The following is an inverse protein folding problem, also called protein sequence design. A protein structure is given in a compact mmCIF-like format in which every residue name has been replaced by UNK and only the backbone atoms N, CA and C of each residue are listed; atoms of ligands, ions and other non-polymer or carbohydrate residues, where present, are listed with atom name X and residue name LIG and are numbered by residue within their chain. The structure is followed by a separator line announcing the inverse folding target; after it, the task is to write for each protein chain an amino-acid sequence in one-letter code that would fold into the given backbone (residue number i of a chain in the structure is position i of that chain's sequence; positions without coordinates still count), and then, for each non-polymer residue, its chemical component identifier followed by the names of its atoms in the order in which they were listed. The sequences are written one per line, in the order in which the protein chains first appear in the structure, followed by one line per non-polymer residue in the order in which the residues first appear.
data_IF_049459698641
#
_entry.id   IF_049459698641
#
_cell.length_a   1.000
_cell.length_b   1.000
_cell.length_c   1.000
_cell.angle_alpha   90.00
_cell.angle_beta   90.00
_cell.angle_gamma   90.00
#
_symmetry.space_group_name_H-M   'P 1'
#
loop_
_entity.id
_entity.type
_entity.pdbx_description
1 polymer ?
#
# COMPACT_ATOMS: atom_id res chain seq x y z
N UNK A 1 -20.83 19.63 1.17
CA UNK A 1 -20.58 20.31 2.59
C UNK A 1 -18.68 19.51 2.84
N UNK A 2 -18.29 20.45 3.90
CA UNK A 2 -16.77 20.31 3.91
C UNK A 2 -16.65 18.79 5.31
N UNK A 3 -17.56 18.50 5.58
CA UNK A 3 -17.73 17.12 6.59
C UNK A 3 -17.98 16.32 5.87
N UNK A 4 -18.68 15.79 4.45
CA UNK A 4 -18.66 14.96 3.41
C UNK A 4 -17.23 14.63 2.92
N UNK A 5 -16.24 15.68 2.40
CA UNK A 5 -14.78 15.97 1.92
C UNK A 5 -13.85 14.82 2.65
N UNK A 6 -14.10 15.17 3.89
CA UNK A 6 -12.90 14.59 5.22
C UNK A 6 -13.36 12.72 5.22
N UNK A 7 -14.98 12.99 5.23
CA UNK A 7 -15.58 11.43 4.95
C UNK A 7 -14.98 10.49 3.85
N UNK A 8 -15.02 11.07 2.72
CA UNK A 8 -14.96 10.70 1.56
C UNK A 8 -13.37 10.38 1.15
N UNK A 9 -12.48 10.99 2.26
CA UNK A 9 -11.10 10.64 2.02
C UNK A 9 -10.65 9.96 2.37
N UNK A 10 -11.01 10.01 4.15
CA UNK A 10 -11.17 8.55 5.16
C UNK A 10 -11.25 7.13 4.52
N UNK A 11 -12.35 7.18 3.67
CA UNK A 11 -12.83 6.39 2.77
C UNK A 11 -11.79 5.56 2.10
N UNK A 12 -11.39 6.46 1.36
CA UNK A 12 -10.64 6.13 -0.02
C UNK A 12 -9.29 5.63 0.32
N UNK A 13 -8.84 6.41 1.66
CA UNK A 13 -7.59 6.02 2.51
C UNK A 13 -7.42 4.34 3.04
N UNK A 14 -8.64 4.24 3.86
CA UNK A 14 -9.34 2.82 3.98
C UNK A 14 -9.02 1.90 3.13
N UNK A 15 -10.06 2.28 1.70
CA UNK A 15 -10.07 1.13 0.54
C UNK A 15 -9.02 1.19 -0.47
N UNK A 16 -7.82 2.22 0.14
CA UNK A 16 -6.22 1.55 -0.58
C UNK A 16 -5.95 1.02 0.16
N UNK A 17 -5.62 1.38 1.85
CA UNK A 17 -5.11 0.71 2.73
C UNK A 17 -5.19 -1.26 2.65
N UNK A 18 -6.93 -1.33 2.61
CA UNK A 18 -7.30 -2.51 2.57
C UNK A 18 -7.18 -3.03 1.12
N UNK A 19 -6.87 -2.52 -0.05
CA UNK A 19 -6.79 -3.38 -1.39
C UNK A 19 -5.40 -3.98 -1.24
N UNK A 20 -5.60 -5.17 -1.35
CA UNK A 20 -4.47 -6.12 -1.81
C UNK A 20 -3.97 -6.38 -3.51
N UNK A 21 -5.38 -5.70 -4.39
CA UNK A 21 -4.67 -5.73 -5.37
C UNK A 21 -4.49 -4.21 -6.16
N UNK A 22 -2.81 -4.83 -6.99
CA UNK A 22 -2.94 -3.10 -7.49
C UNK A 22 -3.10 -3.46 -9.00
N UNK A 23 -4.02 -2.25 -9.50
CA UNK A 23 -5.18 -2.11 -10.56
C UNK A 23 -5.50 -1.40 -10.62
N UNK A 24 -6.32 -1.40 -12.34
CA UNK A 24 -6.76 0.16 -12.06
C UNK A 24 -8.01 0.77 -11.35
N UNK A 25 -8.62 0.06 -10.52
CA UNK A 25 -9.76 0.21 -9.56
C UNK A 25 -8.97 0.84 -8.21
N UNK A 26 -7.79 0.46 -7.81
CA UNK A 26 -6.94 1.50 -6.94
C UNK A 26 -6.40 2.46 -7.75
N UNK A 27 -5.79 2.38 -8.46
CA UNK A 27 -4.87 3.88 -8.92
C UNK A 27 -6.26 4.94 -9.13
N UNK A 28 -7.91 4.72 -9.71
CA UNK A 28 -8.76 5.36 -9.84
C UNK A 28 -9.30 6.27 -8.03
N UNK A 29 -8.97 5.14 -7.92
CA UNK A 29 -9.47 5.80 -6.17
C UNK A 29 -7.95 6.82 -5.59
N UNK A 30 -6.77 5.84 -5.76
CA UNK A 30 -5.61 6.87 -5.89
C UNK A 30 -5.99 8.03 -6.43
N UNK A 31 -6.38 8.41 -7.58
CA UNK A 31 -6.20 9.26 -8.05
C UNK A 31 -7.53 10.79 -7.89
N UNK A 32 -8.39 9.77 -7.23
CA UNK A 32 -10.12 10.27 -6.57
C UNK A 32 -9.00 11.21 -5.29
N UNK A 33 -8.54 10.64 -4.47
CA UNK A 33 -7.76 10.74 -3.20
C UNK A 33 -6.92 12.07 -3.48
N UNK A 34 -6.30 12.32 -4.28
CA UNK A 34 -4.70 13.28 -4.70
C UNK A 34 -5.69 14.11 -5.17
N UNK A 35 -6.43 13.68 -5.86
CA UNK A 35 -7.64 15.59 -6.70
C UNK A 35 -7.97 16.34 -4.99
N UNK A 36 -8.57 15.21 -4.22
CA UNK A 36 -9.01 16.22 -2.78
C UNK A 36 -8.01 16.58 -2.52
N UNK A 37 -6.95 16.02 -1.74
CA UNK A 37 -5.89 16.83 -1.12
C UNK A 37 -5.11 17.48 -2.37
N UNK A 38 -5.10 17.95 -3.43
CA UNK A 38 -4.91 19.02 -4.38
C UNK A 38 -5.87 20.32 -3.91
N UNK A 39 -6.83 19.74 -4.34
CA UNK A 39 -8.01 20.98 -4.42
C UNK A 39 -7.87 21.72 -2.84
N UNK A 40 -7.35 20.92 -1.88
CA UNK A 40 -7.01 21.31 -0.36
C UNK A 40 -5.47 21.84 -0.14
N UNK A 41 -5.04 21.60 -1.05
CA UNK A 41 -3.56 22.20 -1.34
C UNK A 41 -2.08 21.71 -0.19
N UNK A 42 -2.68 20.22 0.15
CA UNK A 42 -2.32 18.95 0.74
C UNK A 42 -1.12 18.55 -0.42
N UNK A 43 -0.72 19.59 -1.02
CA UNK A 43 0.70 19.09 -1.61
C UNK A 43 1.38 17.65 -1.20
N UNK A 44 1.87 18.01 -0.25
CA UNK A 44 2.33 16.42 0.51
C UNK A 44 2.03 15.42 0.19
N UNK A 45 0.50 14.92 0.61
CA UNK A 45 -0.56 13.71 0.67
C UNK A 45 -0.80 13.96 -0.93
N UNK A 46 -1.07 14.66 -1.88
CA UNK A 46 -1.86 14.33 -2.89
C UNK A 46 -0.45 13.80 -4.13
N UNK A 47 1.00 13.90 -3.37
CA UNK A 47 2.16 13.35 -4.53
C UNK A 47 1.99 11.97 -4.24
N UNK A 48 2.16 11.27 -3.42
CA UNK A 48 1.74 9.74 -3.40
C UNK A 48 0.89 9.16 -4.40
N UNK A 49 -0.20 9.93 -3.93
CA UNK A 49 -1.27 9.13 -4.40
C UNK A 49 -1.33 9.25 -6.21
N UNK A 50 -0.72 10.32 -7.04
CA UNK A 50 -0.70 10.34 -8.05
C UNK A 50 0.91 9.60 -8.88
N UNK A 51 1.46 9.73 -7.87
CA UNK A 51 2.77 8.85 -8.41
C UNK A 51 2.80 6.94 -8.21
N UNK A 52 1.56 6.44 -7.51
CA UNK A 52 1.26 5.29 -6.98
C UNK A 52 0.35 4.81 -8.01
N UNK A 53 -0.25 5.93 -8.64
CA UNK A 53 -2.06 5.67 -9.62
C UNK A 53 -1.16 5.44 -11.20
N UNK A 54 -0.56 6.35 -11.57
CA UNK A 54 0.01 6.60 -13.13
C UNK A 54 0.76 5.59 -13.80
N UNK A 55 1.41 4.69 -12.82
CA UNK A 55 1.99 4.04 -13.46
C UNK A 55 1.05 2.29 -13.83
N UNK A 56 -0.23 2.66 -13.26
CA UNK A 56 -0.98 1.55 -13.66
C UNK A 56 -2.33 2.25 -14.50
N UNK A 57 -2.28 3.33 -15.02
CA UNK A 57 -3.08 3.69 -16.09
C UNK A 57 -1.92 3.66 -17.40
N UNK A 58 -3.37 2.95 -18.55
CA UNK A 58 -3.26 3.09 -19.63
C UNK A 58 -2.75 4.76 -20.08
N UNK A 59 -2.44 4.86 -21.24
CA UNK A 59 -1.96 6.13 -22.12
C UNK A 59 -3.80 6.84 -22.46
N UNK A 60 -4.46 6.16 -22.50
CA UNK A 60 -5.47 6.40 -23.14
C UNK A 60 -6.77 6.77 -22.14
N UNK A 61 -6.15 6.66 -20.70
CA UNK A 61 -7.16 7.29 -20.02
C UNK A 61 -7.30 8.82 -19.81
N UNK A 62 -8.75 9.25 -19.56
CA UNK A 62 -9.04 9.96 -19.50
C UNK A 62 -8.35 11.08 -19.04
N UNK A 63 -7.61 12.18 -19.59
CA UNK A 63 -6.85 13.67 -18.33
C UNK A 63 -5.31 12.89 -18.11
N UNK A 64 -4.86 11.62 -18.93
CA UNK A 64 -3.44 10.86 -18.42
C UNK A 64 -2.46 12.31 -18.51
N UNK A 65 -2.57 12.77 -19.57
CA UNK A 65 -1.05 13.83 -19.92
C UNK A 65 -1.56 14.95 -18.48
N UNK A 66 -2.62 15.32 -18.01
CA UNK A 66 -2.76 16.54 -16.92
C UNK A 66 -2.54 15.61 -15.54
N UNK A 67 -3.03 14.43 -15.19
CA UNK A 67 -2.28 13.80 -14.58
C UNK A 67 -0.47 13.56 -13.91
N UNK A 68 0.06 13.40 -15.31
CA UNK A 68 1.34 13.18 -15.51
C UNK A 68 1.78 14.27 -15.17
N UNK A 69 1.66 15.51 -15.59
CA UNK A 69 2.50 17.05 -15.61
C UNK A 69 2.04 17.38 -14.17
N UNK A 70 0.92 17.19 -13.16
CA UNK A 70 0.30 17.36 -12.12
C UNK A 70 1.47 16.62 -11.33
N UNK A 71 1.77 15.28 -11.69
CA UNK A 71 2.71 14.25 -10.42
C UNK A 71 3.87 14.95 -11.07
N UNK A 72 4.66 14.90 -12.17
CA UNK A 72 6.25 15.69 -12.06
C UNK A 72 6.09 17.34 -11.36
N UNK A 73 5.24 17.54 -11.64
CA UNK A 73 5.36 19.07 -10.88
C UNK A 73 5.44 19.35 -9.27
N UNK A 74 4.45 18.23 -8.75
CA UNK A 74 4.17 17.92 -7.66
C UNK A 74 5.33 17.42 -7.19
N UNK A 75 6.45 16.35 -7.55
CA UNK A 75 7.33 15.87 -7.63
C UNK A 75 8.62 16.76 -6.88
N UNK A 76 8.69 18.11 -7.36
CA UNK A 76 9.71 18.85 -7.18
C UNK A 76 8.86 20.22 -6.16
N UNK A 77 7.58 20.34 -6.55
CA UNK A 77 6.95 21.18 -5.30
C UNK A 77 7.08 20.82 -3.90
N UNK A 78 7.07 19.27 -3.40
CA UNK A 78 7.03 18.40 -3.02
C UNK A 78 7.99 18.35 -1.52
N UNK A 79 9.26 18.59 -2.22
CA UNK A 79 10.52 19.02 -1.65
C UNK A 79 10.48 20.52 -0.96
N UNK A 80 10.10 21.40 -1.43
CA UNK A 80 10.07 22.86 -0.96
C UNK A 80 8.86 22.60 0.39
N UNK A 81 7.54 22.04 -0.19
CA UNK A 81 6.59 22.22 0.82
C UNK A 81 6.97 21.76 2.06
N UNK A 82 8.01 20.52 1.67
CA UNK A 82 8.27 19.92 3.39
C UNK A 82 9.10 20.38 3.95
N UNK A 83 9.99 21.19 3.11
CA UNK A 83 11.11 22.18 4.06
C UNK A 83 10.55 23.18 4.70
N UNK A 84 9.22 24.03 4.20
CA UNK A 84 8.47 24.57 4.88
C UNK A 84 7.74 24.23 5.92
N UNK A 85 7.10 23.29 5.99
CA UNK A 85 7.12 22.66 7.35
C UNK A 85 7.59 22.37 8.39
N UNK A 86 9.17 21.60 7.87
CA UNK A 86 9.64 21.24 8.81
C UNK A 86 10.76 22.51 9.78
N UNK A 87 10.53 23.55 8.80
CA UNK A 87 10.79 25.11 9.07
C UNK A 87 10.19 25.68 10.40
N UNK A 88 8.43 25.56 9.80
CA UNK A 88 7.84 25.78 10.84
C UNK A 88 7.63 25.43 12.06
N UNK A 89 7.80 23.89 12.02
CA UNK A 89 7.88 22.38 13.27
C UNK A 89 8.85 22.88 13.98
N UNK A 90 10.03 23.56 13.51
CA UNK A 90 11.04 23.94 14.01
C UNK A 90 10.89 24.82 14.86
N UNK A 91 10.99 26.29 14.40
CA UNK A 91 10.34 27.11 14.90
C UNK A 91 8.89 27.55 16.26
N UNK A 92 8.65 26.73 15.89
CA UNK A 92 7.26 26.27 16.77
C UNK A 92 7.79 25.90 18.11
N UNK A 93 8.61 24.35 18.14
CA UNK A 93 9.40 23.49 19.04
C UNK A 93 10.11 24.89 19.46
N UNK A 94 11.06 25.66 19.11
CA UNK A 94 11.56 26.44 19.84
C UNK A 94 11.11 27.30 20.49
N UNK A 95 10.02 28.27 20.11
CA UNK A 95 8.70 28.80 20.97
C UNK A 95 8.54 28.29 22.05
N UNK A 96 8.55 26.92 21.86
CA UNK A 96 7.52 26.09 23.13
C UNK A 96 8.73 26.17 24.30
N UNK A 97 8.11 25.95 25.80
CA UNK A 97 8.41 25.81 27.18
C UNK A 97 9.16 24.47 27.12
N UNK A 98 10.08 24.42 27.95
CA UNK A 98 10.96 23.09 28.09
C UNK A 98 10.33 22.33 27.98
N UNK A 99 8.96 21.91 28.96
CA UNK A 99 8.20 21.06 29.60
C UNK A 99 7.71 20.38 28.07
N UNK A 100 6.76 21.64 27.39
CA UNK A 100 5.95 21.18 26.55
C UNK A 100 6.47 20.93 25.29
N UNK A 101 7.87 21.21 24.89
CA UNK A 101 8.86 20.91 24.04
C UNK A 101 9.07 19.65 24.52
N UNK A 102 9.50 18.73 25.36
CA UNK A 102 9.84 17.14 25.76
C UNK A 102 8.58 16.78 25.55
N UNK A 103 7.34 16.99 26.04
CA UNK A 103 6.36 16.60 25.63
C UNK A 103 5.52 16.49 24.17
N UNK A 104 6.01 17.55 23.68
CA UNK A 104 5.64 17.45 21.92
C UNK A 104 6.75 16.53 20.81
N UNK A 105 8.30 16.29 22.00
CA UNK A 105 9.01 15.60 21.08
C UNK A 105 8.62 14.20 21.63
N UNK A 106 8.47 13.78 22.76
CA UNK A 106 7.97 12.41 23.10
C UNK A 106 6.55 12.28 22.23
N UNK A 107 5.83 12.86 21.93
CA UNK A 107 4.50 12.25 21.42
C UNK A 107 5.11 12.07 19.81
N UNK A 108 5.84 12.89 19.23
CA UNK A 108 6.65 12.31 17.67
C UNK A 108 7.21 11.32 17.94
N UNK A 109 8.20 10.82 18.60
CA UNK A 109 8.68 9.67 18.71
C UNK A 109 7.71 8.45 19.19
N UNK A 110 6.40 8.62 19.60
CA UNK A 110 5.70 7.98 20.36
C UNK A 110 4.87 7.49 18.69
N UNK A 111 4.57 8.04 17.81
CA UNK A 111 4.13 8.51 16.70
C UNK A 111 4.68 7.71 15.67
N UNK A 112 5.99 7.77 15.22
CA UNK A 112 7.26 7.31 14.62
C UNK A 112 7.05 5.69 15.09
N UNK A 113 7.00 5.21 16.33
CA UNK A 113 6.91 4.17 16.11
C UNK A 113 5.90 3.45 16.26
N UNK A 114 4.82 4.06 16.26
CA UNK A 114 3.69 3.60 16.10
C UNK A 114 3.75 3.32 14.25
N UNK A 115 4.35 3.74 13.34
CA UNK A 115 4.07 4.22 12.51
C UNK A 115 4.79 2.86 12.10
N UNK A 116 6.60 2.88 12.53
CA UNK A 116 7.18 1.76 12.12
C UNK A 116 6.47 0.83 12.50
N UNK A 117 5.73 0.08 13.61
CA UNK A 117 5.67 -0.94 13.81
C UNK A 117 4.08 -1.44 13.07
N UNK A 118 3.15 -0.40 12.33
CA UNK A 118 2.05 -0.74 11.30
C UNK A 118 2.56 -1.26 10.14
N UNK A 119 3.65 -0.59 9.54
CA UNK A 119 4.05 -0.79 8.42
C UNK A 119 4.93 -2.17 8.69
N UNK A 120 5.75 -2.09 9.73
CA UNK A 120 6.13 -3.52 9.67
C UNK A 120 5.08 -4.76 10.07
N UNK A 121 3.99 -4.77 10.19
CA UNK A 121 3.14 -5.37 10.33
C UNK A 121 1.88 -5.44 9.11
N UNK A 122 2.42 -3.83 8.33
CA UNK A 122 1.53 -4.58 6.43
C UNK A 122 2.53 -5.23 5.74
N UNK A 123 3.89 -5.10 5.99
CA UNK A 123 4.87 -6.15 5.14
C UNK A 123 4.38 -7.53 5.50
N UNK A 124 4.31 -7.72 6.73
CA UNK A 124 4.34 -9.07 7.33
C UNK A 124 3.31 -9.99 6.39
N UNK A 125 2.38 -8.83 7.00
CA UNK A 125 0.84 -9.24 5.70
C UNK A 125 1.24 -9.46 4.40
N UNK A 126 1.24 -8.56 3.70
CA UNK A 126 1.88 -8.90 2.18
C UNK A 126 2.88 -9.63 2.19
N UNK A 127 3.21 -10.43 2.58
CA UNK A 127 4.41 -11.41 2.51
C UNK A 127 3.93 -12.76 2.57
N UNK A 128 3.22 -12.39 3.86
CA UNK A 128 1.84 -13.80 4.18
C UNK A 128 1.12 -14.03 2.88
N UNK A 129 0.70 -13.42 2.36
CA UNK A 129 -0.57 -13.24 1.10
C UNK A 129 0.46 -13.54 -0.44
N UNK A 130 1.45 -13.43 0.05
CA UNK A 130 2.22 -13.44 -1.58
C UNK A 130 2.57 -14.56 -1.07
N UNK A 131 2.94 -15.21 -0.09
CA UNK A 131 3.41 -17.21 -0.16
C UNK A 131 2.10 -17.71 -0.26
N UNK A 132 0.76 -17.33 0.09
CA UNK A 132 -0.12 -17.79 -0.30
C UNK A 132 -0.67 -18.13 -1.37
N UNK A 133 -0.61 -17.08 -2.34
CA UNK A 133 -0.30 -16.89 -4.04
C UNK A 133 0.55 -18.06 -4.36
N UNK A 134 0.45 -19.15 -4.52
CA UNK A 134 1.55 -20.26 -4.89
C UNK A 134 1.10 -19.22 -6.70
N UNK A 135 2.20 -20.08 -7.30
CA UNK A 135 2.20 -19.96 -8.63
C UNK A 135 0.85 -20.34 -9.56
N UNK A 136 0.33 -19.35 -10.02
CA UNK A 136 -1.07 -19.00 -10.83
C UNK A 136 -0.17 -20.37 -11.80
N UNK A 137 -0.31 -21.94 -12.05
CA UNK A 137 -0.39 -22.34 -13.33
C UNK A 137 -0.79 -21.26 -13.91
N UNK A 138 -0.47 -20.57 -15.03
CA UNK A 138 -0.74 -20.54 -16.75
C UNK A 138 -1.59 -21.62 -17.45
N UNK A 139 -2.80 -21.58 -16.98
CA UNK A 139 -3.36 -22.29 -18.13
C UNK A 139 -3.96 -21.75 -19.72
N UNK A 140 -2.52 -21.82 -20.21
CA UNK A 140 -2.66 -21.86 -21.82
C UNK A 140 -2.41 -22.87 -22.13
N UNK A 141 -4.25 -22.37 -22.61
CA UNK A 141 -4.62 -23.52 -23.88
C UNK A 141 -3.58 -23.90 -24.91
N UNK A 142 -3.00 -24.81 -24.88
CA UNK A 142 -2.57 -25.66 -25.80
C UNK A 142 -3.06 -26.64 -25.65
N UNK A 143 -3.89 -27.56 -26.30
CA UNK A 143 -4.12 -28.74 -26.50
C UNK A 143 -3.49 -29.70 -27.02
N UNK A 144 -2.44 -30.64 -26.89
CA UNK A 144 -2.23 -31.83 -26.88
C UNK A 144 -2.17 -32.69 -25.72
N UNK A 145 -2.41 -34.33 -25.80
CA UNK A 145 -1.70 -35.07 -25.19
C UNK A 145 -1.97 -35.40 -23.80
N UNK A 146 -3.06 -36.00 -23.50
CA UNK A 146 -3.18 -37.36 -22.32
C UNK A 146 -2.01 -38.21 -22.62
N UNK A 147 -1.58 -37.58 -20.88
CA UNK A 147 -1.02 -39.30 -19.66
C UNK A 147 -1.47 -39.03 -18.76
N UNK A 148 -2.02 -39.73 -19.00
CA UNK A 148 -2.64 -40.49 -17.50
C UNK A 148 -1.68 -41.06 -16.73
N UNK A 149 -1.62 -40.07 -15.43
CA UNK A 149 -1.01 -40.09 -13.71
C UNK A 149 -1.60 -41.14 -13.35
N UNK A 150 -1.87 -41.98 -13.69
CA UNK A 150 -2.17 -43.62 -13.41
C UNK A 150 -1.15 -44.66 -13.52
N UNK A 151 0.42 -44.60 -13.46
CA UNK A 151 1.46 -45.17 -13.81
C UNK A 151 2.29 -45.43 -12.46
N UNK A 152 1.20 -46.39 -11.56
CA UNK A 152 2.45 -46.93 -10.56
C UNK A 152 3.31 -46.48 -9.82
N UNK A 153 3.56 -46.04 -8.61
CA UNK A 153 4.70 -45.66 -7.85
C UNK A 153 4.15 -46.56 -6.55
N UNK A 154 4.15 -48.07 -6.14
CA UNK A 154 3.78 -48.65 -5.23
C UNK A 154 4.57 -48.28 -4.00
N UNK A 155 5.38 -47.07 -3.78
CA UNK A 155 6.74 -47.11 -2.89
C UNK A 155 5.91 -46.42 -1.62
N UNK A 156 4.65 -45.95 -1.41
CA UNK A 156 4.12 -44.87 -0.76
C UNK A 156 2.85 -45.78 0.65
N UNK A 157 2.78 -46.89 -0.05
CA UNK A 157 2.24 -47.32 1.24
C UNK A 157 2.24 -48.31 1.96
N UNK A 158 3.91 -48.26 2.40
CA UNK A 158 4.25 -49.23 3.53
C UNK A 158 4.65 -48.22 4.68
N UNK A 159 4.13 -47.34 5.07
CA UNK A 159 4.25 -46.66 6.18
C UNK A 159 2.78 -46.42 7.07
N UNK A 160 1.98 -47.33 7.57
CA UNK A 160 0.63 -47.48 8.73
C UNK A 160 0.57 -49.04 8.67
N UNK A 161 1.23 -49.56 8.79
CA UNK A 161 0.56 -50.76 10.00
C UNK A 161 1.85 -51.84 10.55
N UNK A 162 2.76 -51.12 11.35
CA UNK A 162 3.27 -51.94 12.59
C UNK A 162 2.93 -51.27 13.75
N UNK A 163 2.47 -50.74 14.94
CA UNK A 163 1.86 -51.00 16.59
C UNK A 163 0.54 -51.20 16.88
N UNK A 164 0.60 -52.41 16.76
CA UNK A 164 -0.67 -52.83 17.47
C UNK A 164 0.13 -54.03 17.14
N UNK A 165 0.58 -54.84 18.06
CA UNK A 165 0.89 -56.01 19.31
C UNK A 165 2.33 -56.04 19.80
N UNK A 166 1.29 -55.87 20.91
CA UNK A 166 2.46 -56.42 22.38
C UNK A 166 1.96 -56.34 23.58
N UNK A 167 0.89 -57.39 24.12
CA UNK A 167 0.84 -57.40 25.43
C UNK A 167 0.60 -56.04 26.89
#
# INVERSE_FOLDING_TARGET
SRKDTLKAMENYRLANQKSTRNGIEKAICQITLGNLYFERREYVDAQPCYAEAIPQLKEDYPQYDLLSRRSSVLDELVVYAQNVELQDSLQNLAAMSEDDRNKAIQKIIDDLIKKEKEEAEAQQREEYLAQQQGPQFNNDNSAKQNTTILSGDKSCLLYTSDAADER
#
